data_IF_681572690076
#
_entry.id   IF_681572690076
#
_cell.length_a   1.000
_cell.length_b   1.000
_cell.length_c   1.000
_cell.angle_alpha   90.00
_cell.angle_beta   90.00
_cell.angle_gamma   90.00
#
_symmetry.space_group_name_H-M   'P 1'
#
loop_
_entity.id
_entity.type
_entity.pdbx_description
1 polymer ?
#
# COMPACT_ATOMS: atom_id res chain seq x y z
N UNK A 1 0.93 -11.48 -13.84
CA UNK A 1 1.55 -10.39 -14.02
C UNK A 1 3.32 -9.96 -14.28
N UNK A 2 3.91 -9.67 -15.09
CA UNK A 2 5.04 -8.99 -15.56
C UNK A 2 5.47 -7.44 -14.94
N UNK A 3 6.03 -7.00 -14.13
CA UNK A 3 6.21 -5.45 -13.98
C UNK A 3 7.42 -5.07 -14.79
N UNK A 4 7.05 -3.82 -14.98
CA UNK A 4 8.51 -3.09 -15.94
C UNK A 4 9.98 -3.58 -15.84
N UNK A 5 10.29 -3.89 -13.93
CA UNK A 5 11.47 -4.44 -13.96
C UNK A 5 11.44 -6.18 -13.94
N UNK A 6 10.70 -6.56 -15.04
CA UNK A 6 10.33 -8.32 -15.02
C UNK A 6 10.32 -9.04 -13.92
N UNK A 7 9.70 -8.89 -12.70
CA UNK A 7 9.30 -9.10 -12.02
C UNK A 7 8.15 -10.27 -11.63
N UNK A 8 7.52 -11.30 -10.74
CA UNK A 8 6.29 -11.13 -10.61
C UNK A 8 5.69 -10.58 -9.66
N UNK A 9 4.39 -10.07 -9.80
CA UNK A 9 3.22 -9.51 -8.94
C UNK A 9 2.43 -10.57 -8.16
N UNK A 10 2.53 -10.53 -6.72
CA UNK A 10 1.34 -11.89 -6.34
C UNK A 10 0.54 -11.08 -5.49
N UNK A 11 -0.79 -11.20 -5.54
CA UNK A 11 -2.20 -10.23 -5.13
C UNK A 11 -2.10 -11.42 -3.68
N UNK A 12 -2.22 -11.06 -2.60
CA UNK A 12 -2.13 -11.50 -1.23
C UNK A 12 -3.00 -11.04 -0.82
N UNK A 13 -4.19 -11.35 0.01
CA UNK A 13 -5.30 -11.06 1.10
C UNK A 13 -4.76 -11.74 2.19
N UNK A 14 -5.32 -10.30 2.99
CA UNK A 14 -4.92 -10.70 4.87
C UNK A 14 -6.73 -10.79 5.13
N UNK A 15 -6.38 -11.13 6.43
CA UNK A 15 -8.15 -10.81 6.69
C UNK A 15 -7.95 -9.37 7.80
N UNK A 16 -6.93 -9.21 8.14
CA UNK A 16 -6.61 -8.00 8.83
C UNK A 16 -5.09 -7.85 9.10
N UNK A 17 -4.77 -6.37 9.07
CA UNK A 17 -3.49 -6.47 8.85
C UNK A 17 -2.43 -5.18 10.36
N UNK A 18 -2.83 -6.02 11.42
CA UNK A 18 -2.84 -5.41 12.71
C UNK A 18 -1.46 -4.72 13.33
N UNK A 19 -0.14 -5.11 13.00
CA UNK A 19 1.01 -5.23 12.96
C UNK A 19 1.80 -4.55 11.39
N UNK A 20 1.65 -3.87 10.57
CA UNK A 20 1.76 -3.14 9.27
C UNK A 20 3.60 -3.31 9.25
N UNK A 21 3.74 -2.42 10.09
CA UNK A 21 5.64 -2.46 10.19
C UNK A 21 6.27 -3.40 10.43
N UNK A 22 5.84 -4.28 11.17
CA UNK A 22 6.23 -5.79 11.27
C UNK A 22 6.43 -6.47 10.19
N UNK A 23 4.70 -6.48 9.48
CA UNK A 23 4.53 -7.71 8.06
C UNK A 23 5.87 -7.02 7.03
N UNK A 24 5.68 -5.61 6.87
CA UNK A 24 6.95 -5.34 5.76
C UNK A 24 8.03 -5.42 5.98
N UNK A 25 8.75 -5.23 7.02
CA UNK A 25 9.76 -5.71 7.66
C UNK A 25 9.94 -7.36 7.41
N UNK A 26 9.17 -8.10 7.55
CA UNK A 26 9.22 -9.50 7.56
C UNK A 26 9.29 -9.94 6.29
N UNK A 27 8.18 -9.53 5.28
CA UNK A 27 8.44 -9.42 3.59
C UNK A 27 9.40 -9.28 3.25
N UNK A 28 9.41 -8.27 3.20
CA UNK A 28 11.36 -7.88 2.91
C UNK A 28 12.44 -8.90 3.05
N UNK A 29 12.02 -9.66 4.07
CA UNK A 29 13.42 -10.08 4.45
C UNK A 29 13.21 -11.92 3.85
N UNK A 30 12.64 -11.90 3.23
CA UNK A 30 11.89 -13.20 2.58
C UNK A 30 13.11 -13.39 0.97
N UNK A 31 13.85 -14.64 1.01
CA UNK A 31 14.33 -14.85 -0.51
C UNK A 31 13.73 -14.71 -1.65
N UNK A 32 13.85 -13.88 -2.11
CA UNK A 32 13.33 -13.77 -3.41
C UNK A 32 12.23 -12.28 -3.47
N UNK A 33 11.62 -11.77 -2.33
CA UNK A 33 10.49 -10.81 -1.96
C UNK A 33 11.37 -9.39 -2.66
N UNK A 34 11.13 -9.11 -3.53
CA UNK A 34 11.50 -7.91 -3.47
C UNK A 34 11.52 -6.14 -2.88
N UNK A 35 9.89 -6.22 -3.18
CA UNK A 35 9.41 -5.47 -2.73
C UNK A 35 7.90 -5.94 -2.00
N UNK A 36 6.83 -5.26 -1.65
CA UNK A 36 5.63 -5.14 -0.60
C UNK A 36 4.52 -4.26 -0.85
N UNK A 37 3.68 -3.86 -0.85
CA UNK A 37 2.61 -2.94 -1.09
C UNK A 37 2.46 -2.62 0.12
N UNK A 38 2.92 -2.45 1.30
CA UNK A 38 2.67 -1.86 2.72
C UNK A 38 3.82 -0.76 2.78
N UNK A 39 3.27 0.89 2.82
CA UNK A 39 4.11 1.58 2.63
C UNK A 39 3.73 2.38 4.14
N UNK A 40 4.47 2.05 5.26
CA UNK A 40 4.65 2.30 6.63
C UNK A 40 5.49 3.29 6.72
N UNK A 41 4.87 4.88 7.47
CA UNK A 41 5.75 5.82 7.51
C UNK A 41 6.39 7.42 6.52
N UNK A 42 5.31 6.26 5.16
CA UNK A 42 5.86 7.11 4.07
C UNK A 42 5.04 8.20 3.62
N UNK A 43 3.97 8.10 4.21
CA UNK A 43 3.09 9.50 3.39
C UNK A 43 2.63 10.32 4.84
N UNK A 44 3.32 11.65 4.55
CA UNK A 44 3.48 12.65 5.67
C UNK A 44 1.56 13.45 5.43
N UNK A 45 1.20 13.45 4.45
CA UNK A 45 0.02 14.19 3.49
C UNK A 45 -1.05 13.11 3.08
N UNK A 46 -2.41 12.87 2.90
CA UNK A 46 -3.48 12.62 1.85
C UNK A 46 -4.30 12.90 2.21
N UNK A 47 -4.59 13.33 0.88
CA UNK A 47 -5.27 14.35 -0.47
C UNK A 47 -7.10 13.05 -0.14
N UNK A 48 -8.13 13.36 0.15
CA UNK A 48 -9.02 12.57 -0.31
C UNK A 48 -9.96 13.37 -1.35
N UNK A 49 -10.45 12.75 -2.31
CA UNK A 49 -11.52 13.53 -3.03
C UNK A 49 -12.61 12.96 -2.54
N UNK A 50 -13.88 13.59 -2.32
CA UNK A 50 -15.06 13.11 -1.60
C UNK A 50 -15.77 14.67 -2.58
N UNK A 51 -17.16 13.33 -3.03
CA UNK A 51 -18.00 14.84 -3.66
C UNK A 51 -19.53 14.67 -2.33
N UNK A 52 -19.65 16.10 -2.27
CA UNK A 52 -20.59 16.29 -1.23
C UNK A 52 -22.03 17.54 -2.00
N UNK A 53 -22.78 17.02 -2.22
CA UNK A 53 -23.92 18.09 -2.82
C UNK A 53 -24.06 17.79 -4.12
N UNK A 54 -23.23 16.64 -4.68
CA UNK A 54 -22.88 16.62 -5.83
C UNK A 54 -21.95 17.45 -6.64
N UNK A 55 -21.25 18.36 -5.88
CA UNK A 55 -19.79 19.17 -5.86
C UNK A 55 -18.51 17.84 -5.51
N UNK A 56 -17.25 18.29 -6.21
CA UNK A 56 -16.06 17.55 -5.85
C UNK A 56 -15.33 19.04 -4.93
N UNK A 57 -15.03 17.79 -4.02
CA UNK A 57 -13.98 18.32 -3.16
C UNK A 57 -13.02 17.55 -2.23
N UNK A 58 -11.79 18.16 -2.00
CA UNK A 58 -10.60 17.66 -1.40
C UNK A 58 -10.65 17.82 -0.03
N UNK A 59 -10.45 16.76 1.08
CA UNK A 59 -10.12 16.85 2.51
C UNK A 59 -8.37 16.17 2.87
N UNK A 60 -7.98 17.33 3.19
CA UNK A 60 -6.82 16.68 3.78
C UNK A 60 -6.86 15.78 5.32
N UNK A 61 -7.05 14.09 5.44
CA UNK A 61 -6.66 13.69 6.59
C UNK A 61 -5.78 13.74 7.40
#
# INVERSE_FOLDING_TARGET
>A
VITDQGNFVLDVRFDSIDDPVTLEKTLNNIPGVLENGIFVNCADVVLVGEVKDGQPLVRQL
#
